data_IF_479243261521
#
_entry.id   IF_479243261521
#
_cell.length_a   1.000
_cell.length_b   1.000
_cell.length_c   1.000
_cell.angle_alpha   90.00
_cell.angle_beta   90.00
_cell.angle_gamma   90.00
#
_symmetry.space_group_name_H-M   'P 1'
#
loop_
_entity.id
_entity.type
_entity.pdbx_description
1 polymer ?
#
# COMPACT_ATOMS: atom_id res chain seq x y z
N UNK A 1 10.57 -28.99 -11.40
CA UNK A 1 9.70 -27.67 -11.75
C UNK A 1 9.00 -27.41 -10.58
N UNK A 2 9.25 -26.11 -10.05
CA UNK A 2 8.95 -25.98 -8.42
C UNK A 2 7.53 -25.35 -8.38
N UNK A 3 6.71 -25.83 -7.96
CA UNK A 3 5.38 -25.63 -7.49
C UNK A 3 5.04 -24.03 -7.20
N UNK A 4 6.19 -23.19 -6.53
CA UNK A 4 5.96 -22.09 -6.22
C UNK A 4 5.98 -21.58 -7.37
N UNK A 5 6.99 -21.66 -8.35
CA UNK A 5 7.00 -20.15 -9.41
C UNK A 5 5.88 -20.82 -10.55
N UNK A 6 5.07 -21.98 -10.19
CA UNK A 6 4.14 -21.96 -11.23
C UNK A 6 2.79 -21.25 -10.45
N UNK A 7 2.45 -21.50 -9.24
CA UNK A 7 1.67 -20.48 -8.28
C UNK A 7 1.61 -19.07 -8.43
N UNK A 8 3.33 -19.04 -8.58
CA UNK A 8 3.15 -16.88 -8.74
C UNK A 8 2.71 -16.80 -10.11
N UNK A 9 1.98 -17.54 -11.41
CA UNK A 9 1.73 -16.80 -11.87
C UNK A 9 -0.20 -16.27 -12.00
N UNK A 10 -0.49 -16.94 -10.74
CA UNK A 10 -1.89 -16.39 -10.28
C UNK A 10 -1.87 -15.76 -9.39
N UNK A 11 -0.70 -15.06 -8.93
CA UNK A 11 -0.83 -13.95 -7.26
C UNK A 11 -1.57 -12.79 -8.21
N UNK A 12 -2.41 -12.32 -7.30
CA UNK A 12 -3.44 -11.06 -7.50
C UNK A 12 -2.66 -9.78 -8.09
N UNK A 13 -3.00 -9.30 -8.95
CA UNK A 13 -2.37 -8.55 -9.70
C UNK A 13 -3.08 -7.03 -9.44
N UNK A 14 -4.23 -7.29 -9.17
CA UNK A 14 -4.74 -5.59 -8.65
C UNK A 14 -4.85 -5.67 -7.27
N UNK A 15 -4.43 -3.88 -7.17
CA UNK A 15 -4.50 -3.56 -5.94
C UNK A 15 -4.53 -1.92 -6.44
N UNK A 16 -4.14 -1.26 -5.20
CA UNK A 16 -3.57 -0.05 -4.84
C UNK A 16 -3.44 0.94 -3.50
N UNK A 17 -2.18 1.67 -3.67
CA UNK A 17 -2.32 2.52 -2.39
C UNK A 17 -3.09 3.68 -2.13
N UNK A 18 -3.67 3.49 -1.03
CA UNK A 18 -4.52 4.75 -0.71
C UNK A 18 -3.63 5.62 0.78
N UNK A 19 -3.97 7.30 0.51
CA UNK A 19 -3.69 7.95 1.84
C UNK A 19 -4.57 8.58 2.26
N UNK A 20 -4.06 8.92 3.72
CA UNK A 20 -4.82 9.78 4.72
C UNK A 20 -4.08 10.99 5.16
N UNK A 21 -4.56 12.36 4.70
CA UNK A 21 -5.51 12.57 3.67
C UNK A 21 -4.99 12.01 2.21
N UNK A 22 -6.06 11.72 1.71
CA UNK A 22 -5.72 11.56 0.05
C UNK A 22 -5.11 12.34 -0.77
N UNK A 23 -4.34 11.25 -1.27
CA UNK A 23 -3.17 12.05 -2.23
C UNK A 23 -2.25 13.26 -2.30
N UNK A 24 -2.45 13.57 -0.63
CA UNK A 24 -1.85 14.30 0.08
C UNK A 24 -1.06 14.14 1.16
N UNK A 25 0.58 14.60 1.43
CA UNK A 25 1.09 14.75 2.95
C UNK A 25 0.98 16.02 3.15
N UNK A 26 1.00 15.96 4.56
CA UNK A 26 1.60 17.46 5.27
C UNK A 26 3.26 17.47 6.05
N UNK A 27 4.34 18.16 5.42
CA UNK A 27 5.34 17.79 5.59
C UNK A 27 5.74 18.10 7.56
N UNK A 28 6.30 17.00 8.04
CA UNK A 28 6.16 17.16 9.79
C UNK A 28 5.38 16.07 10.25
N UNK A 29 4.04 15.97 9.59
CA UNK A 29 2.64 14.87 10.22
C UNK A 29 2.88 13.46 9.16
N UNK A 30 2.10 13.10 10.55
CA UNK A 30 2.22 11.44 9.90
C UNK A 30 1.32 11.51 9.25
N UNK A 31 1.25 10.60 7.68
CA UNK A 31 0.77 10.37 6.59
C UNK A 31 0.18 8.72 6.85
N UNK A 32 -0.85 8.22 6.60
CA UNK A 32 -1.11 6.99 6.87
C UNK A 32 -1.61 6.72 5.52
N UNK A 33 -0.46 5.24 5.17
CA UNK A 33 -0.62 4.69 3.71
C UNK A 33 -1.36 3.71 3.95
N UNK A 34 -2.20 2.96 3.27
CA UNK A 34 -2.82 1.71 3.20
C UNK A 34 -2.56 0.78 1.87
N UNK A 35 -2.56 0.13 2.19
CA UNK A 35 -2.03 -1.01 0.61
C UNK A 35 -3.45 -1.86 0.05
N UNK A 36 -4.20 -1.30 -0.75
CA UNK A 36 -5.67 -1.71 -0.58
C UNK A 36 -5.78 -2.87 -1.80
N UNK A 37 -5.38 -4.47 -1.36
CA UNK A 37 -5.62 -5.47 -1.72
C UNK A 37 -6.60 -6.51 -1.15
N UNK A 38 -6.69 -7.30 -1.76
CA UNK A 38 -8.08 -8.24 -1.32
C UNK A 38 -7.80 -9.98 -1.39
N UNK A 39 -8.27 -10.45 -0.47
CA UNK A 39 -7.73 -12.39 -0.57
C UNK A 39 -8.48 -12.71 -1.76
N UNK A 40 -7.92 -13.71 -2.85
CA UNK A 40 -8.72 -13.99 -3.68
C UNK A 40 -8.22 -15.48 -3.92
N UNK A 41 -9.64 -16.32 -4.02
CA UNK A 41 -9.19 -17.31 -4.20
C UNK A 41 -9.82 -17.68 -6.26
N UNK A 42 -8.94 -18.59 -6.71
CA UNK A 42 -9.06 -18.85 -8.23
C UNK A 42 -8.92 -20.51 -8.46
N UNK A 43 -9.41 -20.59 -9.55
CA UNK A 43 -9.05 -22.03 -10.32
C UNK A 43 -8.35 -21.86 -11.21
N UNK A 44 -7.09 -23.16 -10.91
CA UNK A 44 -5.84 -22.84 -11.89
C UNK A 44 -5.30 -24.17 -11.98
N UNK A 45 -4.97 -24.38 -13.13
CA UNK A 45 -4.04 -25.64 -13.61
C UNK A 45 -2.71 -25.40 -12.96
N UNK A 46 -2.41 -27.01 -12.06
CA UNK A 46 -1.52 -26.92 -11.72
C UNK A 46 -0.56 -28.03 -11.86
N UNK A 47 0.72 -28.26 -12.57
CA UNK A 47 1.32 -29.51 -13.11
C UNK A 47 0.01 -30.28 -13.47
N UNK A 48 -0.35 -29.70 -14.63
CA UNK A 48 -1.68 -30.82 -15.34
C UNK A 48 -2.84 -30.85 -14.44
N UNK A 49 -3.06 -30.77 -13.67
CA UNK A 49 -4.02 -30.99 -12.52
C UNK A 49 -4.63 -29.58 -12.02
N UNK A 50 -6.14 -29.79 -12.12
CA UNK A 50 -6.96 -28.86 -11.87
C UNK A 50 -7.40 -28.32 -10.42
N UNK A 51 -6.93 -27.63 -9.67
CA UNK A 51 -6.66 -27.42 -8.46
C UNK A 51 -7.23 -25.85 -8.31
N UNK A 52 -7.96 -25.38 -6.90
CA UNK A 52 -8.24 -24.01 -6.34
C UNK A 52 -6.96 -23.68 -5.60
N UNK A 53 -7.00 -22.30 -6.03
CA UNK A 53 -5.72 -21.46 -5.63
C UNK A 53 -6.20 -20.35 -4.38
N UNK A 54 -5.95 -20.05 -3.06
CA UNK A 54 -5.98 -19.31 -2.50
C UNK A 54 -4.82 -18.52 -2.27
N UNK A 55 -5.18 -17.04 -2.29
CA UNK A 55 -4.03 -16.00 -1.76
C UNK A 55 -4.59 -14.95 -1.27
N UNK A 56 -4.03 -14.99 0.21
CA UNK A 56 -4.15 -14.04 1.80
C UNK A 56 -2.69 -13.10 1.82
N UNK A 57 -3.29 -12.15 1.99
CA UNK A 57 -2.09 -10.97 1.96
C UNK A 57 -1.93 -11.04 3.10
N UNK A 58 -0.14 -11.35 4.11
CA UNK A 58 0.64 -11.61 4.58
C UNK A 58 1.62 -10.64 5.16
N UNK A 59 2.27 -10.16 4.22
CA UNK A 59 3.31 -9.38 4.53
C UNK A 59 3.68 -7.86 3.68
N UNK A 60 3.94 -6.78 3.58
CA UNK A 60 3.91 -6.42 3.12
C UNK A 60 5.28 -5.16 2.74
N UNK A 61 6.14 -4.85 1.77
CA UNK A 61 7.55 -4.50 1.64
C UNK A 61 7.50 -2.95 1.29
N UNK A 62 7.35 -2.03 1.78
CA UNK A 62 7.11 -0.44 1.35
C UNK A 62 8.48 -0.01 1.38
N UNK A 63 8.56 1.20 0.33
CA UNK A 63 9.66 1.87 -0.11
C UNK A 63 8.67 3.54 -0.19
N UNK A 64 9.65 3.98 0.87
CA UNK A 64 8.79 5.29 0.95
C UNK A 64 10.25 6.34 1.25
N UNK A 65 10.01 7.15 0.94
CA UNK A 65 11.27 8.56 1.22
C UNK A 65 12.95 8.17 1.28
N UNK A 66 12.88 6.77 0.19
CA UNK A 66 14.33 6.39 0.33
C UNK A 66 14.19 5.13 1.11
N UNK A 67 13.38 4.59 2.31
CA UNK A 67 13.45 3.89 3.24
C UNK A 67 12.70 2.66 2.77
N UNK A 68 13.10 1.27 2.81
CA UNK A 68 12.65 0.45 3.10
C UNK A 68 12.31 -0.54 4.31
N UNK A 69 11.07 -0.71 4.10
CA UNK A 69 10.64 -1.13 5.41
C UNK A 69 9.69 -2.11 5.19
N UNK A 70 9.53 -3.81 6.29
CA UNK A 70 8.45 -4.03 6.29
C UNK A 70 7.36 -4.63 7.60
N UNK A 71 5.67 -4.79 6.64
CA UNK A 71 5.05 -4.58 8.31
C UNK A 71 3.97 -5.68 7.87
N UNK A 72 3.42 -6.47 9.14
CA UNK A 72 2.56 -7.26 8.72
C UNK A 72 1.29 -6.79 8.22
N UNK A 73 0.79 -5.58 8.59
CA UNK A 73 -0.41 -4.93 8.50
C UNK A 73 -0.36 -4.12 7.09
N UNK A 74 -1.35 -3.93 6.27
CA UNK A 74 -1.57 -3.68 4.91
C UNK A 74 -1.63 -2.10 5.19
N UNK A 75 -1.11 -1.17 6.45
CA UNK A 75 -0.87 -0.12 6.82
C UNK A 75 -0.05 0.34 7.49
N UNK A 76 0.45 1.06 7.12
CA UNK A 76 1.71 2.10 7.73
C UNK A 76 1.65 3.62 7.77
N UNK A 77 2.50 4.40 8.65
CA UNK A 77 2.36 5.77 9.02
C UNK A 77 4.29 6.38 8.36
N UNK A 78 4.33 7.22 7.88
CA UNK A 78 5.29 7.98 7.55
C UNK A 78 5.45 9.56 7.50
N UNK A 79 6.17 10.24 7.81
CA UNK A 79 6.52 11.84 8.28
C UNK A 79 7.20 12.00 7.00
N UNK A 80 6.85 12.79 6.05
CA UNK A 80 7.98 13.43 5.21
C UNK A 80 8.24 14.73 5.85
N UNK A 81 9.70 14.16 5.33
CA UNK A 81 10.52 15.93 5.96
C UNK A 81 10.67 16.80 4.79
N UNK A 82 10.39 16.76 2.88
CA UNK A 82 10.41 17.30 2.34
C UNK A 82 9.36 18.02 1.18
N UNK A 83 8.80 19.22 0.83
CA UNK A 83 8.11 19.30 0.25
C UNK A 83 8.36 18.48 -1.21
N UNK A 84 7.18 18.45 -1.99
CA UNK A 84 7.33 18.44 -3.23
C UNK A 84 6.57 16.65 -4.06
N UNK A 85 6.56 16.06 -4.65
CA UNK A 85 6.13 14.82 -5.33
C UNK A 85 6.86 13.56 -4.98
N UNK A 86 6.25 12.78 -3.86
CA UNK A 86 7.10 11.88 -3.27
C UNK A 86 6.12 10.49 -3.95
N UNK A 87 6.81 9.26 -4.31
CA UNK A 87 6.81 8.20 -5.06
C UNK A 87 6.72 7.24 -3.72
N UNK A 88 5.51 6.34 -3.31
CA UNK A 88 5.41 5.49 -2.52
C UNK A 88 5.08 4.19 -3.40
N UNK A 89 5.94 3.31 -2.52
CA UNK A 89 5.84 1.70 -3.60
C UNK A 89 6.06 0.74 -2.34
N UNK A 90 4.95 -0.08 -3.14
CA UNK A 90 4.33 -1.31 -1.75
C UNK A 90 4.40 -3.00 -2.81
N UNK A 91 5.16 -3.95 -2.16
CA UNK A 91 4.88 -5.00 -2.62
C UNK A 91 4.48 -5.69 -1.42
N UNK A 92 3.08 -6.27 -2.34
CA UNK A 92 3.05 -6.97 -1.20
C UNK A 92 3.31 -8.36 -1.69
N UNK A 93 3.31 -9.34 -0.44
CA UNK A 93 3.44 -10.54 -0.19
C UNK A 93 2.43 -11.68 0.18
N UNK A 94 1.88 -13.02 -0.23
CA UNK A 94 0.94 -13.49 -0.20
C UNK A 94 1.26 -15.13 0.71
N UNK A 95 0.44 -15.31 1.53
CA UNK A 95 0.44 -17.09 1.76
C UNK A 95 -0.37 -17.72 0.47
N UNK A 96 0.15 -19.05 -0.04
CA UNK A 96 -0.73 -19.38 -0.89
C UNK A 96 -1.23 -20.91 -0.11
N UNK A 97 -2.34 -21.02 -0.50
CA UNK A 97 -2.73 -22.47 0.08
C UNK A 97 -3.36 -23.30 -1.43
N UNK A 98 -3.50 -24.11 -1.73
CA UNK A 98 -3.87 -25.15 -2.53
C UNK A 98 -5.15 -26.19 -2.12
N UNK A 99 -6.30 -26.61 -2.79
CA UNK A 99 -6.90 -27.43 -3.18
C UNK A 99 -7.53 -28.14 -4.02
N UNK A 100 -6.74 -29.67 -3.79
CA UNK A 100 -6.77 -30.44 -5.13
C UNK A 100 -8.27 -31.36 -5.17
N UNK A 101 -8.98 -30.98 -4.06
CA UNK A 101 -10.57 -32.21 -3.61
C UNK A 101 -10.79 -32.17 -2.53
N UNK A 102 -9.60 -32.47 -1.94
CA UNK A 102 -8.97 -33.17 -0.83
C UNK A 102 -8.76 -32.15 0.39
N UNK A 103 -9.31 -30.58 0.10
CA UNK A 103 -8.76 -29.93 1.23
C UNK A 103 -7.84 -28.94 1.28
N UNK A 104 -7.86 -27.95 1.74
CA UNK A 104 -7.02 -26.55 1.70
C UNK A 104 -5.35 -27.05 2.81
N UNK A 105 -4.38 -27.16 1.42
CA UNK A 105 -2.96 -27.10 2.26
C UNK A 105 -2.43 -25.72 1.75
N UNK A 106 -1.65 -25.20 3.03
CA UNK A 106 -0.82 -23.73 2.90
C UNK A 106 0.98 -24.31 1.88
N UNK A 107 0.97 -23.67 1.16
CA UNK A 107 2.23 -23.89 0.32
C UNK A 107 3.74 -23.44 1.45
N UNK A 108 4.52 -23.81 1.30
CA UNK A 108 5.59 -23.53 2.37
C UNK A 108 6.34 -21.73 1.55
N UNK A 109 6.02 -21.10 2.59
CA UNK A 109 7.06 -19.56 1.72
C UNK A 109 6.13 -18.37 1.52
N UNK A 110 6.40 -17.31 1.01
CA UNK A 110 5.87 -16.12 0.67
C UNK A 110 5.44 -16.16 -0.80
N UNK A 111 4.71 -15.47 -1.55
CA UNK A 111 4.38 -15.35 -3.07
C UNK A 111 4.68 -13.47 -3.32
N UNK A 112 5.64 -13.46 -3.72
CA UNK A 112 5.54 -11.58 -4.13
C UNK A 112 4.60 -11.40 -5.02
N UNK A 113 3.83 -10.17 -5.11
CA UNK A 113 2.59 -9.76 -5.82
C UNK A 113 3.46 -8.44 -6.90
N UNK A 114 2.89 -7.52 -7.69
CA UNK A 114 3.24 -7.35 -8.30
C UNK A 114 3.77 -5.74 -7.34
N UNK A 115 4.91 -4.81 -7.46
CA UNK A 115 4.54 -3.48 -6.60
C UNK A 115 3.66 -2.53 -7.48
N UNK A 116 2.61 -2.13 -6.27
CA UNK A 116 1.94 -1.41 -6.50
C UNK A 116 3.23 0.16 -6.33
N UNK A 117 2.40 1.13 -6.83
CA UNK A 117 2.85 2.58 -6.47
C UNK A 117 2.26 3.83 -6.53
N UNK A 118 1.78 4.87 -5.96
CA UNK A 118 1.13 5.87 -6.32
C UNK A 118 2.00 6.99 -5.84
N UNK A 119 1.95 8.22 -6.02
CA UNK A 119 2.53 9.72 -5.66
C UNK A 119 1.67 10.44 -5.24
N UNK A 120 2.24 11.22 -4.16
CA UNK A 120 1.89 11.94 -2.79
C UNK A 120 2.35 13.35 -3.61
N UNK A 121 1.41 14.57 -3.09
CA UNK A 121 2.06 15.70 -3.14
C UNK A 121 2.44 15.92 -1.77
N UNK A 122 3.48 16.25 -1.69
CA UNK A 122 3.81 16.43 0.28
C UNK A 122 3.79 18.44 0.30
N UNK A 123 3.06 18.54 0.74
CA UNK A 123 2.81 20.30 1.37
C UNK A 123 3.16 20.56 2.52
N UNK A 124 3.42 21.95 2.83
CA UNK A 124 3.75 22.45 4.03
C UNK A 124 2.36 23.59 4.26
N UNK A 125 1.98 23.53 5.46
CA UNK A 125 0.84 24.29 6.15
C UNK A 125 1.75 25.53 6.65
N UNK A 126 1.51 26.67 5.69
CA UNK A 126 1.59 27.64 6.86
C UNK A 126 0.38 28.71 6.96
N UNK A 127 0.47 28.36 8.63
CA UNK A 127 -0.53 29.00 8.82
C UNK A 127 -0.23 30.52 9.05
N UNK A 128 -1.12 31.41 8.39
CA UNK A 128 -0.93 32.72 8.42
C UNK A 128 -1.85 33.04 9.64
N UNK A 129 -1.43 33.71 10.92
CA UNK A 129 -2.14 33.89 11.69
C UNK A 129 -3.36 35.32 11.75
N UNK A 130 -3.89 35.04 11.23
CA UNK A 130 -4.97 36.71 10.78
C UNK A 130 -4.82 37.23 12.80
N UNK A 131 -4.12 37.52 13.05
CA UNK A 131 -4.28 38.39 14.49
C UNK A 131 -4.12 39.57 14.24
N UNK A 132 -4.99 40.16 14.04
CA UNK A 132 -5.83 41.53 14.26
C UNK A 132 -7.35 41.37 13.47
N UNK A 133 -8.35 41.85 14.57
CA UNK A 133 -10.12 42.00 14.35
C UNK A 133 -9.62 43.41 12.80
N UNK A 134 -11.13 42.81 12.17
CA UNK A 134 -11.14 43.94 11.14
C UNK A 134 -11.41 44.74 12.06
N UNK A 135 -11.69 45.32 13.02
CA UNK A 135 -11.57 46.40 14.01
C UNK A 135 -11.00 47.28 14.07
N UNK A 136 -9.51 46.60 13.59
CA UNK A 136 -7.64 47.16 14.18
C UNK A 136 -7.25 47.67 12.74
N UNK A 137 -7.91 46.80 11.61
CA UNK A 137 -6.95 46.96 10.39
C UNK A 137 -8.04 46.55 9.19
N UNK A 138 -8.97 47.50 9.06
CA UNK A 138 -10.49 47.40 7.93
C UNK A 138 -9.49 47.04 6.81
N UNK A 139 -8.58 47.30 6.20
CA UNK A 139 -8.19 46.87 4.72
C UNK A 139 -6.92 45.82 4.79
N UNK A 140 -7.03 45.02 5.95
CA UNK A 140 -5.63 43.90 5.80
C UNK A 140 -6.63 42.52 5.25
N UNK A 141 -6.04 42.10 4.67
CA UNK A 141 -6.22 40.70 3.25
C UNK A 141 -6.86 39.41 4.42
N UNK A 142 -8.07 40.08 4.40
CA UNK A 142 -8.82 39.10 5.38
C UNK A 142 -10.50 39.49 6.01
N UNK A 143 -10.15 40.93 5.79
CA UNK A 143 -11.16 42.09 5.69
C UNK A 143 -11.54 42.27 4.46
#
# INVERSE_FOLDING_TARGET
MDIEREVARFVPKDGRISSDPDGVAVVGERTRLTARVDAVTRDAEILGRDVRVRFEPLRFVWTIGGERRETEAAATDYSFTERGSETVQVTPGYRASLDAGDGWRELPGVVDGPALQTTLRVVEVRSVNVGESCDDDPDGPGC
#
